data_IF_550974144628
#
_entry.id   IF_550974144628
#
_cell.length_a   1.000
_cell.length_b   1.000
_cell.length_c   1.000
_cell.angle_alpha   90.00
_cell.angle_beta   90.00
_cell.angle_gamma   90.00
#
_symmetry.space_group_name_H-M   'P 1'
#
loop_
_entity.id
_entity.type
_entity.pdbx_description
1 polymer ?
#
# COMPACT_ATOMS: atom_id res chain seq x y z
N UNK A 1 17.74 -11.25 40.38
CA UNK A 1 15.90 -11.17 39.49
C UNK A 1 15.98 -10.44 38.10
N UNK A 2 15.66 -11.17 37.31
CA UNK A 2 15.91 -10.75 35.61
C UNK A 2 15.94 -9.23 35.53
N UNK A 3 16.40 -8.34 35.13
CA UNK A 3 16.10 -6.88 34.27
C UNK A 3 16.24 -7.10 32.57
N UNK A 4 15.46 -8.29 32.32
CA UNK A 4 15.26 -8.66 30.81
C UNK A 4 14.69 -6.74 30.18
N UNK A 5 15.73 -6.44 29.97
CA UNK A 5 15.53 -5.49 28.62
C UNK A 5 15.06 -5.68 27.76
N UNK A 6 13.50 -6.01 27.19
CA UNK A 6 12.80 -5.74 25.96
C UNK A 6 13.16 -4.71 25.15
N UNK A 7 14.15 -5.12 24.29
CA UNK A 7 15.15 -4.24 22.88
C UNK A 7 13.86 -4.30 21.85
N UNK A 8 12.93 -3.08 21.82
CA UNK A 8 12.27 -2.90 21.00
C UNK A 8 12.66 -2.83 19.51
N UNK A 9 12.39 -4.31 18.98
CA UNK A 9 12.47 -4.15 17.45
C UNK A 9 11.94 -3.44 16.60
N UNK A 10 12.85 -2.38 16.04
CA UNK A 10 12.02 -1.38 14.90
C UNK A 10 11.76 -2.35 14.03
N UNK A 11 10.63 -2.23 13.15
CA UNK A 11 10.05 -2.36 11.90
C UNK A 11 11.54 -1.46 10.61
N UNK A 12 12.59 -2.19 10.36
CA UNK A 12 13.04 -1.11 9.34
C UNK A 12 12.97 -2.32 7.76
N UNK A 13 12.25 -1.64 7.39
CA UNK A 13 12.10 -2.26 5.58
C UNK A 13 11.38 -3.27 6.11
N UNK A 14 10.72 -3.76 6.36
CA UNK A 14 9.72 -4.80 6.40
C UNK A 14 8.43 -3.96 6.11
N UNK A 15 7.71 -4.93 4.81
CA UNK A 15 6.50 -4.49 4.35
C UNK A 15 5.92 -5.40 4.43
N UNK A 16 5.83 -6.62 5.55
CA UNK A 16 4.81 -7.70 5.37
C UNK A 16 4.37 -7.71 6.94
N UNK A 17 3.11 -7.87 6.52
CA UNK A 17 2.32 -7.50 7.94
C UNK A 17 1.97 -8.97 9.36
N UNK A 18 2.32 -10.05 8.55
CA UNK A 18 2.30 -11.52 8.83
C UNK A 18 3.72 -11.64 9.85
N UNK A 19 4.62 -11.20 9.03
CA UNK A 19 6.17 -11.21 9.58
C UNK A 19 6.73 -10.07 10.68
N UNK A 20 5.49 -8.74 10.59
CA UNK A 20 5.99 -7.49 11.50
C UNK A 20 5.29 -8.31 12.93
N UNK A 21 3.93 -8.65 12.82
CA UNK A 21 3.24 -9.50 13.50
C UNK A 21 3.98 -10.86 15.04
N UNK A 22 4.42 -11.43 14.19
CA UNK A 22 5.08 -13.11 14.55
C UNK A 22 6.37 -12.18 14.93
N UNK A 23 6.97 -11.61 14.54
CA UNK A 23 8.93 -11.35 15.09
C UNK A 23 8.18 -10.46 16.23
N UNK A 24 6.61 -10.16 16.33
CA UNK A 24 6.75 -8.97 17.82
C UNK A 24 7.25 -7.55 17.74
N UNK A 25 7.76 -7.06 16.74
CA UNK A 25 8.10 -5.53 16.25
C UNK A 25 7.33 -4.68 17.24
N UNK A 26 7.81 -3.28 17.07
CA UNK A 26 6.81 -2.11 17.29
C UNK A 26 6.25 -2.05 16.11
N UNK A 27 4.40 -1.99 16.54
CA UNK A 27 3.19 -1.78 15.65
C UNK A 27 2.65 -0.81 15.76
N UNK A 28 2.64 0.36 15.33
CA UNK A 28 1.66 1.22 15.14
C UNK A 28 -0.08 0.83 14.59
N UNK A 29 -0.77 0.73 15.63
CA UNK A 29 -1.92 -0.73 14.96
C UNK A 29 -3.11 0.71 13.73
N UNK A 30 -3.16 0.70 12.65
CA UNK A 30 -3.62 1.23 11.34
C UNK A 30 -4.69 0.28 10.88
N UNK A 31 -5.36 -0.44 11.70
CA UNK A 31 -6.14 -1.76 10.96
C UNK A 31 -6.98 -0.72 10.87
N UNK A 32 -7.83 0.42 11.54
CA UNK A 32 -9.35 1.31 11.33
C UNK A 32 -9.04 1.52 9.86
N UNK A 33 -8.18 1.22 8.86
CA UNK A 33 -8.11 1.72 7.41
C UNK A 33 -8.71 0.20 6.64
N UNK A 34 -8.66 -0.62 7.65
CA UNK A 34 -9.73 -1.87 7.16
C UNK A 34 -11.42 -1.79 6.80
N UNK A 35 -11.37 -1.22 7.94
CA UNK A 35 -12.94 -0.53 8.32
C UNK A 35 -13.31 0.71 7.04
N UNK A 36 -12.79 1.34 7.03
CA UNK A 36 -12.69 2.71 6.29
C UNK A 36 -12.89 2.03 4.74
N UNK A 37 -11.71 1.00 4.47
CA UNK A 37 -11.76 1.10 3.03
C UNK A 37 -12.98 -0.57 2.66
N UNK A 38 -13.56 -0.98 3.50
CA UNK A 38 -15.02 -1.70 3.35
C UNK A 38 -15.99 -1.18 3.48
N UNK A 39 -16.02 0.39 4.21
CA UNK A 39 -17.08 0.82 4.32
C UNK A 39 -17.44 1.84 2.74
N UNK A 40 -16.39 2.07 2.28
CA UNK A 40 -16.51 2.96 0.86
C UNK A 40 -17.24 2.72 -0.06
N UNK A 41 -18.48 3.76 -0.38
CA UNK A 41 -19.18 2.98 -1.73
C UNK A 41 -18.75 2.85 -2.95
N UNK A 42 -17.29 3.40 -3.29
CA UNK A 42 -16.40 3.04 -4.28
C UNK A 42 -16.11 2.33 -4.21
N UNK A 43 -16.30 0.92 -5.58
CA UNK A 43 -15.75 0.05 -5.98
C UNK A 43 -14.11 -0.42 -5.59
N UNK A 44 -13.61 0.63 -5.92
CA UNK A 44 -12.36 0.86 -6.66
C UNK A 44 -11.78 2.10 -5.76
N UNK A 45 -10.40 1.69 -5.16
CA UNK A 45 -9.92 2.76 -4.54
C UNK A 45 -8.49 3.11 -4.97
N UNK A 46 -8.40 4.39 -5.18
CA UNK A 46 -6.96 5.13 -5.57
C UNK A 46 -6.53 5.72 -4.42
N UNK A 47 -5.25 4.92 -3.59
CA UNK A 47 -4.63 5.40 -2.65
C UNK A 47 -3.14 6.04 -2.87
N UNK A 48 -3.40 7.63 -3.40
CA UNK A 48 -1.96 7.87 -3.92
C UNK A 48 -1.13 8.71 -2.73
N UNK A 49 0.02 8.05 -2.85
CA UNK A 49 0.71 8.27 -1.28
C UNK A 49 2.46 8.75 -1.24
N UNK A 50 2.70 9.46 -1.41
CA UNK A 50 4.49 9.21 -1.03
C UNK A 50 5.18 8.38 -0.82
N UNK A 51 6.55 7.54 -1.51
CA UNK A 51 7.38 7.05 -0.75
C UNK A 51 7.80 7.16 0.73
N UNK A 52 7.75 5.55 1.06
CA UNK A 52 7.92 5.29 2.46
C UNK A 52 7.10 5.61 3.64
N UNK A 53 5.32 5.63 2.99
CA UNK A 53 4.49 5.56 3.98
C UNK A 53 3.57 4.27 4.51
N UNK A 54 3.94 3.19 4.11
CA UNK A 54 3.82 2.10 4.94
C UNK A 54 2.74 1.39 3.66
N UNK A 55 2.51 1.77 2.35
CA UNK A 55 1.67 1.47 1.72
C UNK A 55 1.61 -0.18 1.28
N UNK A 56 2.87 -0.55 1.00
CA UNK A 56 2.97 -2.38 1.26
C UNK A 56 2.88 -2.75 2.48
N UNK A 57 2.50 -2.33 3.55
CA UNK A 57 2.03 -2.63 5.09
C UNK A 57 0.72 -2.55 5.25
N UNK A 58 0.29 -1.58 4.52
CA UNK A 58 -1.45 -1.60 4.59
C UNK A 58 -2.24 -2.23 3.58
N UNK A 59 -1.71 -2.84 2.68
CA UNK A 59 -1.78 -3.62 1.58
C UNK A 59 -1.81 -5.01 2.45
N UNK A 60 -0.77 -5.32 3.10
CA UNK A 60 -0.28 -6.47 3.43
C UNK A 60 -1.56 -7.03 4.14
N UNK A 61 -1.73 -5.44 5.52
CA UNK A 61 -2.59 -6.03 5.91
C UNK A 61 -3.63 -6.74 5.55
N UNK A 62 -4.23 -5.42 4.68
CA UNK A 62 -5.56 -5.54 3.86
C UNK A 62 -5.89 -7.42 3.42
N UNK A 63 -4.61 -7.58 3.00
CA UNK A 63 -4.66 -8.83 2.64
C UNK A 63 -4.58 -10.27 3.47
N UNK A 64 -4.13 -10.03 4.48
CA UNK A 64 -4.32 -10.92 5.51
C UNK A 64 -5.47 -10.96 6.49
N UNK A 65 -6.44 -9.79 6.22
CA UNK A 65 -7.42 -9.77 6.83
C UNK A 65 -8.26 -10.26 5.98
N UNK A 66 -8.52 -10.30 4.60
CA UNK A 66 -9.12 -10.38 3.69
C UNK A 66 -9.12 -11.52 3.06
N UNK A 67 -8.18 -12.21 2.35
CA UNK A 67 -8.12 -13.44 2.02
C UNK A 67 -8.44 -14.29 2.42
N UNK A 68 -9.36 -15.19 1.82
CA UNK A 68 -9.70 -16.18 2.04
C UNK A 68 -8.16 -17.37 1.88
N UNK A 69 -7.95 -18.11 3.45
CA UNK A 69 -7.46 -19.14 3.64
C UNK A 69 -7.54 -20.08 4.14
N UNK A 70 -6.76 -21.19 4.31
CA UNK A 70 -7.33 -22.22 5.30
C UNK A 70 -7.06 -22.52 6.72
N UNK A 71 -6.04 -21.47 7.03
CA UNK A 71 -5.13 -20.95 7.89
C UNK A 71 -6.20 -19.96 9.16
N UNK A 72 -6.34 -20.13 10.22
CA UNK A 72 -6.75 -18.90 10.86
C UNK A 72 -5.82 -18.35 11.13
N UNK A 73 -6.14 -16.81 10.61
CA UNK A 73 -5.14 -16.00 11.30
C UNK A 73 -5.53 -14.72 12.34
N UNK A 74 -6.84 -15.54 13.08
CA UNK A 74 -7.18 -14.12 14.15
C UNK A 74 -6.27 -13.37 14.98
N UNK A 75 -5.66 -14.64 15.31
CA UNK A 75 -4.12 -14.19 16.06
C UNK A 75 -3.34 -12.70 15.90
N UNK A 76 -3.56 -12.72 14.57
CA UNK A 76 -2.56 -11.54 14.18
C UNK A 76 -3.57 -10.48 14.42
N UNK A 77 -5.07 -10.16 14.79
CA UNK A 77 -5.41 -9.01 14.61
C UNK A 77 -6.58 -8.95 15.66
N UNK A 78 -6.35 -9.80 16.93
CA UNK A 78 -7.49 -9.93 17.62
C UNK A 78 -7.25 -8.60 18.74
N UNK A 79 -6.01 -8.04 19.28
CA UNK A 79 -5.85 -6.57 19.84
C UNK A 79 -5.58 -5.66 18.40
N UNK A 80 -6.56 -5.60 17.56
CA UNK A 80 -6.46 -4.60 16.81
C UNK A 80 -7.65 -3.80 16.60
N UNK A 81 -7.79 -2.60 16.21
CA UNK A 81 -9.11 -1.66 16.24
C UNK A 81 -10.13 -2.60 15.25
N UNK A 82 -9.76 -2.60 13.98
CA UNK A 82 -10.63 -3.68 13.15
C UNK A 82 -11.22 -4.78 13.56
N UNK A 83 -11.00 -5.09 14.93
CA UNK A 83 -11.69 -6.83 15.13
C UNK A 83 -12.64 -6.42 15.94
N UNK A 84 -12.64 -5.18 16.71
CA UNK A 84 -13.96 -4.49 17.43
C UNK A 84 -14.91 -4.27 16.55
N UNK A 85 -14.18 -3.89 15.25
CA UNK A 85 -15.48 -3.60 14.41
C UNK A 85 -16.23 -5.09 13.78
N UNK A 86 -17.53 -5.16 14.03
CA UNK A 86 -18.24 -6.43 14.02
C UNK A 86 -18.58 -6.17 12.48
N UNK A 87 -19.07 -5.19 11.89
CA UNK A 87 -19.19 -5.30 10.55
C UNK A 87 -17.83 -5.74 9.66
N UNK A 88 -16.73 -5.08 9.91
CA UNK A 88 -15.45 -5.74 9.29
C UNK A 88 -15.02 -6.91 9.24
N UNK A 89 -15.31 -7.04 10.82
CA UNK A 89 -14.76 -8.27 10.81
C UNK A 89 -15.88 -9.82 10.44
N UNK A 90 -16.45 -9.38 9.88
CA UNK A 90 -17.49 -10.02 8.82
C UNK A 90 -16.79 -10.43 7.45
N UNK A 91 -16.27 -9.23 7.42
CA UNK A 91 -14.80 -9.65 5.79
C UNK A 91 -13.87 -10.76 6.26
N UNK A 92 -13.76 -11.12 7.46
CA UNK A 92 -12.67 -11.67 7.73
C UNK A 92 -12.21 -12.81 7.00
N UNK A 93 -11.37 -12.86 6.33
CA UNK A 93 -10.39 -14.04 5.62
C UNK A 93 -11.81 -15.09 4.47
N UNK A 94 -12.35 -13.94 4.04
CA UNK A 94 -13.82 -14.51 3.38
C UNK A 94 -13.75 -14.17 1.82
N UNK A 95 -12.37 -13.48 1.67
CA UNK A 95 -12.55 -12.85 -0.12
C UNK A 95 -11.01 -13.87 -0.74
N UNK A 96 -11.83 -14.48 -2.14
CA UNK A 96 -10.66 -14.68 -2.89
C UNK A 96 -9.73 -13.58 -3.34
N UNK A 97 -8.78 -13.14 -3.35
CA UNK A 97 -7.67 -12.23 -3.70
C UNK A 97 -6.62 -12.40 -4.38
N UNK A 98 -6.76 -11.61 -5.45
CA UNK A 98 -5.49 -11.30 -6.45
C UNK A 98 -4.76 -10.37 -5.69
N UNK A 99 -3.34 -10.43 -5.55
CA UNK A 99 -1.98 -9.42 -5.20
C UNK A 99 -0.90 -9.46 -5.85
N UNK A 100 -0.83 -8.26 -6.71
CA UNK A 100 0.33 -7.94 -7.52
C UNK A 100 0.78 -6.28 -7.25
N UNK A 101 2.35 -6.71 -7.05
CA UNK A 101 2.97 -5.59 -6.93
C UNK A 101 3.88 -5.27 -8.48
N UNK A 102 4.22 -4.50 -8.21
CA UNK A 102 4.69 -3.54 -9.94
C UNK A 102 6.10 -3.33 -9.21
N UNK A 103 6.00 -3.02 -8.45
CA UNK A 103 7.54 -2.48 -7.53
C UNK A 103 8.74 -2.80 -8.85
N UNK A 104 9.01 -3.95 -9.27
CA UNK A 104 10.38 -4.65 -9.89
C UNK A 104 10.16 -4.09 -11.12
N UNK A 105 9.32 -4.02 -11.86
CA UNK A 105 9.17 -3.42 -13.07
C UNK A 105 9.78 -2.04 -13.30
N UNK A 106 10.66 -1.80 -13.67
CA UNK A 106 11.45 -0.85 -13.74
C UNK A 106 12.84 -1.42 -15.42
N UNK A 107 12.19 -1.64 -16.47
CA UNK A 107 12.73 -1.92 -17.89
C UNK A 107 12.92 -0.64 -18.43
N UNK A 108 14.13 -0.96 -19.01
CA UNK A 108 14.90 -0.15 -19.95
C UNK A 108 13.52 0.16 -21.77
N UNK A 109 13.29 -0.82 -21.89
CA UNK A 109 12.15 -0.64 -23.05
C UNK A 109 11.00 -1.21 -22.48
N UNK A 110 9.68 -0.86 -23.55
CA UNK A 110 8.58 -1.03 -23.49
C UNK A 110 8.38 -2.99 -23.94
N UNK A 111 9.23 -3.27 -25.10
CA UNK A 111 9.39 -4.85 -24.75
C UNK A 111 9.52 -5.55 -23.40
N UNK A 112 10.69 -5.52 -23.06
CA UNK A 112 11.20 -5.88 -21.29
C UNK A 112 10.14 -5.89 -20.60
N UNK A 113 9.39 -4.20 -20.37
CA UNK A 113 8.41 -4.21 -19.72
C UNK A 113 7.30 -5.14 -19.55
N UNK A 114 6.80 -5.38 -20.94
CA UNK A 114 6.18 -6.37 -21.41
C UNK A 114 6.25 -7.55 -20.72
N UNK A 115 7.06 -8.20 -21.66
CA UNK A 115 7.94 -9.64 -21.09
C UNK A 115 7.73 -9.18 -18.99
N UNK A 116 8.38 -8.45 -18.10
CA UNK A 116 8.28 -8.75 -17.22
C UNK A 116 6.71 -8.40 -16.25
N UNK A 117 5.31 -8.07 -17.37
CA UNK A 117 4.40 -8.12 -17.36
C UNK A 117 4.01 -9.50 -17.56
N UNK A 118 4.18 -10.56 -18.39
CA UNK A 118 4.39 -11.81 -18.65
C UNK A 118 4.65 -12.89 -17.43
N UNK A 119 5.62 -12.09 -17.09
CA UNK A 119 5.99 -13.44 -15.80
C UNK A 119 5.26 -12.91 -14.41
N UNK A 120 4.90 -11.90 -14.40
CA UNK A 120 4.85 -11.50 -13.06
C UNK A 120 2.86 -12.22 -13.13
N UNK A 121 2.18 -12.08 -14.55
CA UNK A 121 0.77 -12.96 -14.84
C UNK A 121 1.18 -14.40 -14.14
N UNK A 122 1.84 -14.84 -15.14
CA UNK A 122 2.19 -16.49 -15.17
C UNK A 122 2.36 -16.70 -13.65
N UNK A 123 3.15 -15.71 -12.40
CA UNK A 123 3.20 -16.28 -10.97
C UNK A 123 2.31 -15.59 -10.38
N UNK A 124 0.57 -14.91 -11.34
CA UNK A 124 0.00 -14.54 -10.42
C UNK A 124 -1.20 -15.65 -10.50
N UNK A 125 -1.18 -17.06 -11.74
CA UNK A 125 -1.79 -17.48 -12.15
C UNK A 125 -1.33 -19.02 -11.77
N UNK A 126 -0.12 -18.70 -11.14
CA UNK A 126 0.20 -20.16 -10.30
C UNK A 126 0.28 -20.32 -8.88
N UNK A 127 -0.36 -18.63 -8.38
CA UNK A 127 -0.67 -18.55 -6.78
C UNK A 127 -1.79 -19.32 -6.82
N UNK A 128 -2.80 -19.14 -8.06
CA UNK A 128 -4.26 -19.34 -7.78
C UNK A 128 -4.79 -20.66 -8.77
N UNK A 129 -3.20 -21.89 -8.88
CA UNK A 129 -3.21 -22.35 -9.87
C UNK A 129 -4.39 -23.96 -9.53
N UNK A 130 -4.97 -23.64 -8.17
CA UNK A 130 -6.09 -24.86 -7.71
C UNK A 130 -7.41 -24.75 -8.68
N UNK A 131 -7.63 -23.28 -9.18
CA UNK A 131 -8.60 -22.92 -10.18
C UNK A 131 -8.06 -23.84 -11.12
N UNK A 132 -7.33 -24.76 -12.02
CA UNK A 132 -7.44 -25.33 -13.22
C UNK A 132 -8.11 -27.01 -12.78
N UNK A 133 -7.90 -27.17 -11.41
CA UNK A 133 -8.50 -28.58 -11.16
C UNK A 133 -10.30 -28.55 -10.57
N UNK A 134 -11.03 -27.39 -10.56
CA UNK A 134 -12.50 -27.23 -10.43
C UNK A 134 -13.13 -27.30 -11.66
N UNK A 135 -14.36 -28.07 -11.47
CA UNK A 135 -15.13 -28.68 -12.65
C UNK A 135 -15.94 -27.48 -13.21
N UNK A 136 -15.89 -26.16 -12.30
CA UNK A 136 -16.72 -25.09 -13.15
C UNK A 136 -16.27 -23.97 -13.88
N UNK A 137 -14.84 -24.55 -14.31
CA UNK A 137 -14.21 -23.63 -15.74
C UNK A 137 -14.59 -24.53 -16.65
N UNK A 138 -14.94 -24.36 -18.05
CA UNK A 138 -15.06 -25.16 -19.39
C UNK A 138 -13.75 -25.10 -19.84
N UNK A 139 -13.38 -26.01 -20.65
CA UNK A 139 -12.40 -26.47 -21.34
C UNK A 139 -11.78 -25.99 -21.88
N UNK A 140 -12.38 -24.41 -22.57
CA UNK A 140 -11.82 -23.17 -23.43
C UNK A 140 -10.97 -22.45 -22.08
N UNK A 141 -11.79 -22.21 -21.13
CA UNK A 141 -11.08 -21.45 -19.71
C UNK A 141 -9.43 -22.23 -19.45
N UNK A 142 -9.69 -23.47 -19.29
CA UNK A 142 -8.60 -24.16 -18.59
C UNK A 142 -7.77 -24.12 -19.73
N UNK A 143 -7.94 -24.11 -20.90
CA UNK A 143 -6.76 -23.87 -22.18
C UNK A 143 -6.08 -22.60 -22.30
N UNK A 144 -6.69 -21.39 -22.27
CA UNK A 144 -6.33 -20.09 -21.82
C UNK A 144 -5.70 -19.71 -20.79
N UNK A 145 -6.06 -20.15 -19.33
CA UNK A 145 -5.63 -20.24 -17.93
C UNK A 145 -4.04 -21.26 -18.62
N UNK A 146 -4.01 -22.31 -18.87
CA UNK A 146 -2.61 -23.14 -19.41
C UNK A 146 -1.96 -22.21 -20.26
N UNK A 147 -2.29 -21.53 -21.27
CA UNK A 147 -1.22 -20.84 -22.02
C UNK A 147 -0.59 -19.28 -21.94
N UNK A 148 -1.34 -18.71 -20.22
CA UNK A 148 -0.95 -18.00 -19.67
C UNK A 148 0.22 -18.45 -18.69
N UNK A 149 -0.10 -19.52 -18.00
CA UNK A 149 1.12 -20.78 -17.00
C UNK A 149 2.39 -20.56 -17.98
N UNK A 150 2.52 -21.16 -19.62
CA UNK A 150 3.19 -21.25 -20.47
C UNK A 150 4.35 -19.91 -21.09
N UNK A 151 3.60 -19.28 -21.13
CA UNK A 151 4.39 -17.86 -21.28
C UNK A 151 3.48 -17.45 -22.88
N UNK A 152 2.70 -18.57 -23.55
CA UNK A 152 2.04 -18.55 -24.43
C UNK A 152 1.08 -17.69 -25.13
N UNK A 153 0.64 -16.83 -23.86
CA UNK A 153 -0.29 -15.68 -24.44
C UNK A 153 0.07 -14.40 -25.43
N UNK A 154 -1.22 -14.56 -25.69
CA UNK A 154 -1.06 -13.32 -26.81
C UNK A 154 -1.10 -11.69 -25.94
N UNK A 155 -0.52 -10.69 -26.38
CA UNK A 155 -0.58 -9.31 -25.60
C UNK A 155 -1.97 -9.07 -25.39
N UNK A 156 -3.55 -9.32 -26.03
CA UNK A 156 -4.81 -9.16 -25.48
C UNK A 156 -4.83 -9.94 -24.38
N UNK A 157 -4.42 -11.45 -24.85
CA UNK A 157 -4.66 -12.49 -23.60
C UNK A 157 -4.07 -12.02 -22.27
N UNK A 158 -2.90 -11.23 -22.64
CA UNK A 158 -2.33 -10.64 -21.34
C UNK A 158 -2.61 -9.64 -20.70
N UNK A 159 -3.09 -8.98 -21.97
CA UNK A 159 -4.23 -7.54 -21.10
C UNK A 159 -5.73 -7.83 -20.56
N UNK A 160 -5.84 -9.04 -20.76
CA UNK A 160 -7.18 -9.40 -20.16
C UNK A 160 -7.31 -10.58 -18.78
N UNK A 161 -5.34 -11.09 -18.81
CA UNK A 161 -6.04 -12.00 -17.82
C UNK A 161 -6.06 -11.97 -16.42
N UNK A 162 -6.00 -10.53 -15.67
CA UNK A 162 -6.40 -10.36 -14.89
C UNK A 162 -8.23 -10.53 -14.42
N UNK A 163 -8.92 -9.85 -15.58
CA UNK A 163 -10.25 -9.87 -15.91
C UNK A 163 -10.67 -11.30 -15.65
N UNK A 164 -10.48 -12.18 -16.78
CA UNK A 164 -10.33 -13.90 -16.98
C UNK A 164 -9.87 -14.64 -15.80
N UNK A 165 -9.17 -14.02 -14.98
CA UNK A 165 -8.56 -14.31 -13.36
C UNK A 165 -9.53 -14.44 -12.22
N UNK A 166 -10.28 -13.19 -12.18
CA UNK A 166 -10.99 -12.67 -11.45
C UNK A 166 -13.00 -13.46 -11.83
N UNK A 167 -13.19 -13.93 -13.17
CA UNK A 167 -13.91 -14.38 -13.31
C UNK A 167 -13.95 -15.57 -12.93
N UNK A 168 -12.44 -16.42 -13.10
CA UNK A 168 -12.44 -18.03 -12.76
C UNK A 168 -12.62 -17.85 -11.04
N UNK A 169 -11.72 -17.05 -10.41
CA UNK A 169 -11.99 -17.38 -8.91
C UNK A 169 -13.59 -16.98 -8.33
N UNK A 170 -14.10 -16.44 -9.49
CA UNK A 170 -15.70 -16.12 -8.64
C UNK A 170 -16.14 -17.55 -9.31
N UNK A 171 -16.10 -18.03 -9.90
CA UNK A 171 -16.71 -19.20 -10.25
C UNK A 171 -16.72 -20.36 -9.56
N UNK A 172 -15.23 -20.28 -9.04
CA UNK A 172 -14.85 -21.42 -8.24
C UNK A 172 -15.23 -21.60 -6.70
N UNK A 173 -14.77 -19.71 -6.38
CA UNK A 173 -15.56 -19.51 -4.78
C UNK A 173 -16.78 -19.12 -4.84
N UNK A 174 -17.85 -18.59 -5.50
CA UNK A 174 -18.85 -18.21 -5.69
C UNK A 174 -19.00 -16.81 -5.24
N UNK A 175 -17.83 -16.27 -5.10
CA UNK A 175 -17.41 -15.22 -3.91
C UNK A 175 -16.63 -13.77 -5.45
N UNK A 176 -17.20 -12.96 -5.18
CA UNK A 176 -17.05 -12.01 -5.82
C UNK A 176 -15.12 -11.35 -5.21
N UNK A 177 -13.89 -11.47 -6.10
CA UNK A 177 -12.96 -10.97 -5.97
C UNK A 177 -12.41 -9.74 -5.37
N UNK A 178 -11.39 -9.90 -4.04
CA UNK A 178 -10.56 -8.72 -3.75
C UNK A 178 -9.03 -8.36 -4.75
N UNK A 179 -9.04 -7.41 -5.60
CA UNK A 179 -7.87 -6.82 -6.46
C UNK A 179 -7.25 -5.95 -5.69
N UNK A 180 -6.06 -6.17 -5.56
CA UNK A 180 -4.72 -5.07 -4.67
C UNK A 180 -3.51 -4.86 -5.68
N UNK A 181 -3.72 -3.73 -6.21
CA UNK A 181 -2.66 -3.52 -7.12
C UNK A 181 -1.68 -2.89 -6.42
N UNK A 182 -0.28 -2.90 -5.92
CA UNK A 182 0.76 -2.20 -5.28
C UNK A 182 1.92 -1.61 -5.99
N UNK A 183 2.25 -0.10 -5.95
CA UNK A 183 3.15 0.49 -6.79
C UNK A 183 2.58 0.62 -8.69
N UNK A 184 1.04 0.22 -9.09
CA UNK A 184 0.62 0.72 -10.35
C UNK A 184 1.26 0.97 -11.17
N UNK A 185 1.42 2.61 -10.99
CA UNK A 185 2.16 3.56 -11.57
C UNK A 185 3.70 3.35 -12.22
N UNK A 186 4.31 2.78 -11.23
CA UNK A 186 6.00 2.11 -11.35
C UNK A 186 6.28 1.85 -12.65
N UNK A 187 5.76 1.06 -13.62
CA UNK A 187 6.27 0.81 -15.28
C UNK A 187 5.57 2.17 -16.06
N UNK A 188 5.01 2.44 -15.43
CA UNK A 188 4.53 4.04 -16.32
C UNK A 188 5.55 5.24 -16.29
N UNK A 189 5.71 5.28 -14.80
CA UNK A 189 7.30 5.98 -14.90
C UNK A 189 8.14 5.72 -15.61
N UNK A 190 8.32 4.61 -15.53
CA UNK A 190 9.46 3.93 -15.94
C UNK A 190 9.74 4.73 -17.78
N UNK A 191 8.35 3.82 -18.07
CA UNK A 191 8.37 4.59 -19.98
C UNK A 191 8.35 6.22 -19.66
N UNK A 192 7.85 6.92 -18.87
CA UNK A 192 8.30 8.65 -18.92
C UNK A 192 9.53 8.76 -18.93
N UNK A 193 10.52 8.32 -18.03
CA UNK A 193 11.94 7.63 -18.25
C UNK A 193 12.47 7.53 -19.09
N UNK A 194 12.26 6.97 -19.28
CA UNK A 194 13.12 6.14 -20.41
C UNK A 194 13.06 6.19 -22.26
N UNK A 195 11.19 7.21 -22.29
CA UNK A 195 11.12 7.92 -23.59
C UNK A 195 10.15 6.50 -24.29
N UNK A 196 9.63 5.93 -23.26
CA UNK A 196 8.46 4.49 -24.26
C UNK A 196 6.88 5.24 -23.16
N UNK A 197 6.95 5.90 -23.08
CA UNK A 197 5.49 6.36 -21.91
C UNK A 197 3.92 6.33 -23.03
N UNK A 198 4.14 6.50 -24.44
CA UNK A 198 2.82 5.79 -24.85
C UNK A 198 2.45 4.79 -25.09
N UNK A 199 3.56 3.52 -25.27
CA UNK A 199 3.47 2.81 -25.31
C UNK A 199 2.79 1.73 -23.87
N UNK A 200 3.45 2.70 -23.26
CA UNK A 200 3.20 1.56 -21.59
C UNK A 200 1.76 2.34 -21.13
N UNK A 201 1.41 3.45 -21.50
CA UNK A 201 0.11 3.93 -21.47
C UNK A 201 -0.60 3.48 -21.69
N UNK A 202 -0.69 3.30 -22.87
CA UNK A 202 -2.12 2.71 -24.01
C UNK A 202 -2.08 1.21 -23.00
N UNK A 203 -1.09 0.47 -23.26
CA UNK A 203 -1.26 -1.22 -22.40
C UNK A 203 -1.76 -0.62 -21.06
N UNK A 204 -1.41 0.07 -20.37
CA UNK A 204 -1.65 0.16 -18.69
C UNK A 204 -3.21 0.43 -19.09
N UNK A 205 -3.59 1.58 -19.56
CA UNK A 205 -4.53 2.17 -19.49
C UNK A 205 -5.82 0.95 -19.78
N UNK A 206 -5.50 -0.10 -20.85
CA UNK A 206 -6.68 -0.66 -21.08
C UNK A 206 -6.48 -2.16 -20.20
N UNK A 207 -5.54 -2.61 -19.79
CA UNK A 207 -5.00 -3.61 -18.39
C UNK A 207 -5.80 -3.50 -17.67
N UNK A 208 -5.71 -2.15 -16.55
CA UNK A 208 -6.27 -1.92 -16.09
C UNK A 208 -7.88 -1.82 -15.69
N UNK A 209 -8.48 -0.93 -17.32
CA UNK A 209 -9.59 -0.79 -17.27
C UNK A 209 -10.74 -2.21 -17.49
N UNK A 210 -10.00 -3.33 -18.20
CA UNK A 210 -9.99 -4.59 -18.29
C UNK A 210 -10.45 -5.11 -17.08
N UNK A 211 -9.62 -5.00 -16.27
CA UNK A 211 -9.49 -6.01 -14.97
C UNK A 211 -10.17 -5.01 -14.03
N UNK A 212 -10.90 -3.39 -13.96
CA UNK A 212 -11.35 -2.85 -12.81
C UNK A 212 -12.65 -1.70 -13.61
N UNK A 213 -13.44 -1.88 -14.74
CA UNK A 213 -14.03 -1.08 -15.23
C UNK A 213 -15.39 -2.09 -14.89
N UNK A 214 -16.63 -1.87 -14.57
CA UNK A 214 -17.46 -2.98 -14.94
C UNK A 214 -17.25 -3.96 -14.69
N UNK A 215 -16.86 -4.61 -14.22
CA UNK A 215 -16.16 -5.40 -13.71
C UNK A 215 -17.60 -6.43 -12.58
N UNK A 216 -18.02 -7.31 -12.89
CA UNK A 216 -19.17 -7.90 -12.20
C UNK A 216 -18.26 -8.98 -11.37
N UNK A 217 -17.24 -9.46 -11.29
CA UNK A 217 -16.91 -10.28 -10.35
C UNK A 217 -16.17 -9.60 -9.48
N UNK A 218 -15.82 -8.16 -9.27
CA UNK A 218 -15.12 -7.33 -8.25
C UNK A 218 -15.78 -6.96 -7.03
N UNK A 219 -15.33 -7.51 -6.01
CA UNK A 219 -16.05 -6.84 -4.70
C UNK A 219 -15.20 -5.48 -4.23
N UNK A 220 -14.06 -5.53 -4.66
CA UNK A 220 -12.94 -4.27 -4.28
C UNK A 220 -11.53 -4.42 -5.24
N UNK A 221 -11.74 -3.12 -5.74
CA UNK A 221 -10.11 -2.97 -6.43
C UNK A 221 -9.21 -1.80 -5.45
N UNK A 222 -8.25 -2.30 -4.94
CA UNK A 222 -7.24 -1.42 -3.86
C UNK A 222 -6.10 -0.88 -4.58
N UNK A 223 -5.66 0.32 -4.87
CA UNK A 223 -4.43 0.61 -5.64
C UNK A 223 -3.83 1.51 -5.01
N UNK A 224 -2.87 1.34 -4.61
CA UNK A 224 -1.64 1.93 -4.25
C UNK A 224 -0.89 2.69 -5.20
N UNK A 225 0.26 4.08 -5.15
CA UNK A 225 0.94 4.30 -6.55
C UNK A 225 1.75 5.53 -5.72
N UNK A 226 2.49 6.62 -6.94
CA UNK A 226 3.07 7.97 -6.59
C UNK A 226 2.05 8.71 -7.09
N UNK A 227 1.88 8.51 -8.34
CA UNK A 227 1.24 9.77 -9.15
C UNK A 227 -0.15 9.99 -9.54
N UNK A 228 -0.40 10.83 -9.26
CA UNK A 228 -1.89 11.47 -9.09
C UNK A 228 -2.16 11.93 -11.14
N UNK A 229 -0.89 12.17 -11.62
CA UNK A 229 -1.18 12.65 -13.28
C UNK A 229 -1.35 11.32 -13.66
N UNK A 230 -0.85 10.51 -13.66
CA UNK A 230 -1.08 9.13 -14.42
C UNK A 230 -2.45 8.78 -14.39
N UNK A 231 -3.08 9.19 -13.56
CA UNK A 231 -4.85 8.93 -13.29
C UNK A 231 -5.75 9.67 -14.32
N UNK A 232 -4.91 10.98 -14.69
CA UNK A 232 -6.33 11.44 -15.80
C UNK A 232 -5.78 10.51 -17.61
N UNK A 233 -4.73 10.27 -17.36
CA UNK A 233 -4.53 8.98 -18.40
C UNK A 233 -4.91 7.83 -18.44
N UNK A 234 -4.92 7.41 -17.20
CA UNK A 234 -5.28 5.94 -17.39
C UNK A 234 -6.56 6.06 -16.74
N UNK A 235 -7.52 6.84 -16.36
CA UNK A 235 -8.67 6.22 -15.38
C UNK A 235 -10.12 7.51 -15.98
N UNK A 236 -9.39 8.02 -17.00
CA UNK A 236 -10.25 9.08 -17.97
C UNK A 236 -11.71 8.12 -18.55
N UNK A 237 -11.07 6.86 -18.77
CA UNK A 237 -12.94 5.99 -18.90
C UNK A 237 -13.39 5.17 -17.93
N UNK A 238 -12.78 5.69 -16.04
CA UNK A 238 -13.51 4.74 -15.48
C UNK A 238 -14.22 5.68 -14.26
N UNK A 239 -15.88 5.60 -14.67
CA UNK A 239 -16.57 6.25 -13.80
C UNK A 239 -16.58 5.96 -12.05
N UNK A 240 -15.93 4.88 -12.00
CA UNK A 240 -15.91 4.26 -10.17
C UNK A 240 -15.22 4.15 -9.66
N UNK A 241 -13.85 5.11 -9.88
CA UNK A 241 -12.71 5.10 -9.37
C UNK A 241 -12.51 6.28 -8.31
N UNK A 242 -12.52 6.04 -6.72
CA UNK A 242 -12.51 7.29 -6.48
C UNK A 242 -11.06 7.40 -5.30
N UNK A 243 -10.44 8.46 -5.39
CA UNK A 243 -9.46 8.78 -4.82
C UNK A 243 -9.28 9.44 -3.41
N UNK A 244 -8.59 8.70 -2.91
CA UNK A 244 -8.33 8.45 -1.29
C UNK A 244 -7.26 9.84 -0.93
N UNK A 245 -7.20 10.62 -0.79
CA UNK A 245 -5.97 11.25 -0.64
C UNK A 245 -5.63 11.52 1.10
N UNK A 246 -4.52 12.01 1.25
CA UNK A 246 -4.42 12.46 2.60
C UNK A 246 -5.08 13.24 3.36
N UNK A 247 -5.53 14.45 2.53
CA UNK A 247 -6.18 15.62 3.35
C UNK A 247 -7.86 15.31 3.25
N UNK A 248 -8.51 13.93 2.93
CA UNK A 248 -9.39 13.28 3.17
C UNK A 248 -9.70 12.64 5.00
N UNK A 249 -10.40 13.36 5.74
CA UNK A 249 -10.25 12.98 6.77
C UNK A 249 -10.49 11.88 7.56
N UNK A 250 -11.07 10.76 6.80
CA UNK A 250 -11.75 9.54 6.69
C UNK A 250 -9.90 8.59 6.55
N UNK A 251 -9.29 8.91 5.99
CA UNK A 251 -7.92 8.47 5.25
C UNK A 251 -6.74 9.18 6.21
N UNK A 252 -6.84 10.15 6.64
CA UNK A 252 -5.51 10.81 7.30
C UNK A 252 -4.61 9.92 8.44
N UNK A 253 -5.60 9.19 9.27
CA UNK A 253 -4.14 9.12 10.16
C UNK A 253 -4.45 7.34 9.90
N UNK A 254 -4.72 6.88 8.80
CA UNK A 254 -4.16 5.41 8.04
C UNK A 254 -3.32 5.07 7.67
N UNK A 255 -2.24 6.45 7.86
CA UNK A 255 -0.89 6.06 6.89
C UNK A 255 0.18 7.29 7.95
N UNK A 256 1.24 6.66 8.22
CA UNK A 256 2.35 7.39 9.07
C UNK A 256 2.16 7.76 10.31
N UNK A 257 2.46 8.56 11.25
CA UNK A 257 2.78 8.94 12.60
C UNK A 257 1.93 9.76 13.16
N UNK A 258 1.12 9.78 13.61
CA UNK A 258 0.31 10.85 14.46
C UNK A 258 0.93 11.46 15.42
N UNK A 259 1.11 12.77 15.89
CA UNK A 259 1.79 13.51 16.94
C UNK A 259 1.60 12.67 17.98
N UNK A 260 0.04 11.96 18.65
CA UNK A 260 -0.49 11.60 19.79
C UNK A 260 0.21 10.04 19.83
N UNK A 261 0.44 9.37 18.40
CA UNK A 261 0.87 7.76 18.53
C UNK A 261 2.81 7.88 19.05
N UNK A 262 3.04 8.75 18.29
CA UNK A 262 4.68 9.23 18.50
C UNK A 262 4.90 9.49 20.41
N UNK A 263 3.78 10.32 20.89
CA UNK A 263 3.20 10.49 22.33
C UNK A 263 3.15 9.69 23.28
N UNK A 264 2.60 8.52 22.48
CA UNK A 264 2.14 7.27 23.37
C UNK A 264 3.33 6.46 23.38
N UNK A 265 3.92 6.33 22.18
CA UNK A 265 4.85 5.50 22.45
C UNK A 265 5.90 5.70 23.62
N UNK A 266 5.94 7.25 23.81
CA UNK A 266 7.16 7.92 24.83
C UNK A 266 6.61 7.91 26.05
N UNK A 267 5.73 7.29 26.44
CA UNK A 267 4.73 7.22 27.68
C UNK A 267 5.18 5.80 27.75
N UNK A 268 4.97 4.89 27.13
CA UNK A 268 5.14 3.33 27.04
C UNK A 268 6.24 2.84 27.22
N UNK A 269 7.72 3.67 26.84
CA UNK A 269 9.15 3.97 27.02
C UNK A 269 9.14 4.26 28.59
N UNK A 270 9.67 3.56 29.71
CA UNK A 270 10.37 3.98 31.15
C UNK A 270 12.13 5.14 30.59
N UNK A 271 11.72 6.51 30.91
CA UNK A 271 11.94 7.52 30.84
C UNK A 271 13.62 6.70 30.85
N UNK A 272 14.04 7.01 29.29
CA UNK A 272 15.81 7.88 28.64
C UNK A 272 15.02 8.35 27.52
N UNK A 273 16.04 8.97 27.64
CA UNK A 273 15.90 10.51 26.54
C UNK A 273 16.44 9.47 24.95
N UNK A 274 15.33 9.18 24.53
CA UNK A 274 15.35 8.42 23.42
C UNK A 274 16.02 8.93 22.04
N UNK A 275 16.83 8.22 21.63
CA UNK A 275 17.61 8.71 20.76
C UNK A 275 16.75 8.73 19.25
N UNK A 276 15.83 8.42 19.31
CA UNK A 276 14.39 8.12 18.22
C UNK A 276 14.05 9.75 17.67
N UNK A 277 14.20 11.04 18.73
CA UNK A 277 13.32 12.29 18.21
C UNK A 277 14.83 13.16 17.90
N UNK A 278 16.14 12.97 18.28
CA UNK A 278 17.12 13.36 17.60
C UNK A 278 17.16 12.97 15.37
N UNK A 279 17.36 11.41 15.53
CA UNK A 279 17.28 10.74 14.58
C UNK A 279 16.33 11.01 13.12
N UNK A 280 15.06 11.01 13.65
CA UNK A 280 14.23 11.65 12.89
C UNK A 280 13.74 12.93 12.24
N UNK A 281 13.71 13.82 13.60
CA UNK A 281 13.91 15.61 13.23
C UNK A 281 15.29 15.54 12.31
N UNK A 282 15.98 15.71 12.51
CA UNK A 282 17.11 15.97 11.92
C UNK A 282 17.66 15.47 10.67
N UNK A 283 17.30 14.28 10.08
CA UNK A 283 16.88 13.89 8.55
C UNK A 283 15.64 14.36 7.95
N UNK A 284 14.76 15.25 8.33
CA UNK A 284 13.62 15.25 7.83
C UNK A 284 13.54 17.08 7.29
N UNK A 285 14.22 17.73 8.16
CA UNK A 285 14.63 19.32 7.42
C UNK A 285 15.12 19.94 8.25
N UNK A 286 16.19 20.29 7.44
CA UNK A 286 17.77 20.80 7.26
C UNK A 286 17.25 22.81 8.24
N UNK A 287 15.90 22.86 8.01
CA UNK A 287 15.81 24.27 8.17
C UNK A 287 14.71 24.72 9.31
N UNK A 288 14.55 23.79 10.31
CA UNK A 288 13.52 24.11 11.40
C UNK A 288 14.65 24.15 12.27
N UNK A 289 15.81 24.25 12.57
CA UNK A 289 16.41 24.48 13.83
C UNK A 289 16.80 25.69 13.85
N UNK A 290 15.79 26.40 14.00
CA UNK A 290 16.19 28.37 14.66
C UNK A 290 14.75 28.56 14.83
N UNK A 291 14.16 28.13 16.19
CA UNK A 291 12.98 28.99 17.19
C UNK A 291 12.82 27.60 17.85
N UNK A 292 12.79 28.65 19.32
CA UNK A 292 12.17 27.39 20.38
C UNK A 292 14.08 26.97 21.26
N UNK A 293 14.78 28.33 21.20
CA UNK A 293 15.68 28.12 22.34
C UNK A 293 15.34 29.54 23.18
N UNK A 294 14.26 29.70 24.48
CA UNK A 294 14.15 30.26 25.21
C UNK A 294 12.97 30.87 25.66
N UNK A 295 12.57 30.25 26.58
CA UNK A 295 11.04 30.98 27.30
C UNK A 295 10.75 30.20 28.50
N UNK A 296 11.95 30.86 29.65
CA UNK A 296 11.75 30.28 31.06
C UNK A 296 12.30 32.09 31.47
N UNK A 297 11.42 32.43 31.54
CA UNK A 297 11.41 34.03 33.32
C UNK A 297 10.71 34.97 32.75
N UNK A 298 9.73 34.74 33.44
CA UNK A 298 9.12 36.35 34.58
C UNK A 298 8.60 37.22 33.79
N UNK A 299 7.86 38.47 34.27
CA UNK A 299 6.97 39.40 33.52
C UNK A 299 7.57 40.60 34.07
N UNK A 300 7.83 41.37 32.94
CA UNK A 300 7.86 43.46 33.53
C UNK A 300 9.43 44.19 33.27
N UNK A 301 9.75 44.67 32.51
CA UNK A 301 9.09 46.40 32.17
C UNK A 301 10.18 47.10 31.18
N UNK A 302 9.78 47.72 30.83
CA UNK A 302 10.24 48.58 29.30
C UNK A 302 11.58 49.42 29.89
N UNK A 303 12.19 49.35 29.37
CA UNK A 303 12.90 50.74 29.12
C UNK A 303 14.40 50.41 28.43
N UNK A 304 15.43 51.20 27.31
CA UNK A 304 15.97 51.46 26.87
C UNK A 304 17.04 50.81 26.46
N UNK A 305 16.96 50.77 25.39
CA UNK A 305 18.51 51.53 24.49
C UNK A 305 19.76 50.31 24.14
N UNK A 306 19.90 50.39 23.03
CA UNK A 306 21.26 50.53 22.41
C UNK A 306 21.72 48.83 21.57
N UNK A 307 21.48 48.88 20.60
CA UNK A 307 22.54 48.59 19.21
C UNK A 307 23.99 47.05 19.50
N UNK A 308 23.46 46.64 18.29
CA UNK A 308 24.99 46.57 17.68
C UNK A 308 25.58 44.71 17.51
N UNK A 309 25.99 44.22 16.52
CA UNK A 309 27.07 43.30 16.59
C UNK A 309 26.42 41.92 15.84
N UNK A 310 26.36 41.45 14.54
CA UNK A 310 27.84 41.52 13.36
C UNK A 310 28.65 40.39 13.23
N UNK A 311 28.10 39.64 12.13
CA UNK A 311 29.58 38.80 11.68
C UNK A 311 29.61 37.38 12.12
N UNK A 312 29.74 36.27 11.87
CA UNK A 312 30.30 35.65 10.01
C UNK A 312 29.73 34.77 9.86
N UNK A 313 29.90 34.23 8.92
CA UNK A 313 29.99 32.57 8.00
C UNK A 313 31.17 32.26 8.41
N UNK A 314 31.40 31.15 8.47
CA UNK A 314 32.48 30.27 7.92
C UNK A 314 32.07 28.81 7.38
N UNK A 315 32.77 28.50 5.98
CA UNK A 315 32.84 27.49 5.69
C UNK A 315 33.60 26.36 5.91
N UNK A 316 33.48 25.21 5.88
CA UNK A 316 33.87 23.98 5.32
C UNK A 316 33.77 22.40 5.68
#
# INVERSE_FOLDING_TARGET
MDNQSTSIKLPIGMADFRELREDKRLYVDKSAFISEALRDHAKILLLPRPRRFGKTLNLSLLRYFLEKRDEDLSELFDDLVVWQDVEARAHFQDYPTIFITFKDIKEGSFEDTFQAIQDLIRQVYHEHRYVLDAPELTPEQKDRYRRLLRSEGSKTMVRNALRDLTEYLYLVNQKQVVLLLDEYDTPIQQGYLRGFYDEAIDFFRNFYAAALKDNAYLFRGILTGILRVARESLFSGLNNVRVRSLLDPEYATSFGFTEEEMLHERRGTGSTESVITRKILSRSHPRLACQHGSALRGPFQPGVGIRAGGCAADST
#
